data_IF_866113780917
#
_entry.id   IF_866113780917
#
_cell.length_a   1.000
_cell.length_b   1.000
_cell.length_c   1.000
_cell.angle_alpha   90.00
_cell.angle_beta   90.00
_cell.angle_gamma   90.00
#
_symmetry.space_group_name_H-M   'P 1'
#
loop_
_entity.id
_entity.type
_entity.pdbx_description
1 polymer ?
#
# COMPACT_ATOMS: atom_id res chain seq x y z
N UNK A 1 -2.96 -4.64 -2.91
CA UNK A 1 -3.66 -3.64 -3.40
C UNK A 1 -5.14 -3.80 -3.52
N UNK A 2 -5.72 -5.21 -3.61
CA UNK A 2 -7.23 -4.77 -3.60
C UNK A 2 -8.00 -4.46 -1.75
N UNK A 3 -6.75 -4.67 -0.54
CA UNK A 3 -7.03 -3.70 0.48
C UNK A 3 -7.02 -2.72 0.55
N UNK A 4 -6.13 -1.52 -0.52
CA UNK A 4 -6.27 -0.28 -0.56
C UNK A 4 -7.63 0.08 -1.04
N UNK A 5 -8.19 -1.22 -2.38
CA UNK A 5 -9.01 -0.50 -2.75
C UNK A 5 -9.99 -0.35 -1.95
N UNK A 6 -10.37 -1.53 -1.34
CA UNK A 6 -11.85 -1.87 0.07
C UNK A 6 -11.72 -0.24 1.03
N UNK A 7 -10.52 0.20 1.42
CA UNK A 7 -10.25 1.06 2.01
C UNK A 7 -10.74 3.04 1.22
N UNK A 8 -9.82 2.92 0.21
CA UNK A 8 -10.68 3.66 -0.31
C UNK A 8 -12.46 3.68 -0.77
N UNK A 9 -12.78 3.05 -1.46
CA UNK A 9 -14.05 2.72 -1.45
C UNK A 9 -14.91 3.17 -0.48
N UNK A 10 -14.57 2.43 1.23
CA UNK A 10 -14.98 2.83 2.14
C UNK A 10 -15.09 4.05 2.57
N UNK A 11 -13.81 4.76 2.30
CA UNK A 11 -13.69 5.92 3.28
C UNK A 11 -14.79 6.97 3.10
N UNK A 12 -15.56 7.31 2.20
CA UNK A 12 -16.74 8.26 2.11
C UNK A 12 -17.81 7.74 3.29
N UNK A 13 -17.69 6.47 3.78
CA UNK A 13 -18.83 6.34 4.48
C UNK A 13 -17.64 6.48 5.87
N UNK A 14 -16.45 5.74 6.07
CA UNK A 14 -16.19 6.27 7.44
C UNK A 14 -15.59 8.03 7.71
N UNK A 15 -15.52 8.65 6.62
CA UNK A 15 -15.59 10.05 6.75
C UNK A 15 -17.05 11.19 7.02
N UNK A 16 -18.29 9.90 6.62
CA UNK A 16 -19.37 10.34 7.03
C UNK A 16 -19.65 9.93 8.67
N UNK A 17 -19.28 8.86 9.34
CA UNK A 17 -19.49 8.75 10.60
C UNK A 17 -18.62 9.23 11.54
N UNK A 18 -17.26 9.52 11.25
CA UNK A 18 -15.93 9.97 11.94
C UNK A 18 -16.12 11.30 11.54
N UNK A 19 -16.00 12.67 12.50
CA UNK A 19 -15.77 14.56 12.11
C UNK A 19 -14.49 14.35 12.94
N UNK A 20 -13.90 13.78 13.23
CA UNK A 20 -12.45 14.06 14.27
C UNK A 20 -11.98 13.66 13.43
N UNK A 21 -10.49 14.64 13.14
CA UNK A 21 -9.04 14.16 12.41
C UNK A 21 -8.83 12.78 13.52
N UNK A 22 -8.48 11.75 12.76
CA UNK A 22 -7.54 10.29 12.71
C UNK A 22 -6.29 10.59 13.85
N UNK A 23 -5.41 11.49 13.84
CA UNK A 23 -4.33 11.76 14.24
C UNK A 23 -4.82 12.11 15.86
N UNK A 24 -6.20 12.09 16.56
CA UNK A 24 -6.16 13.01 17.47
C UNK A 24 -7.02 11.90 18.35
N UNK A 25 -7.47 10.21 17.27
CA UNK A 25 -7.84 8.81 17.87
C UNK A 25 -7.26 8.28 17.95
N UNK A 26 -6.44 8.18 19.21
CA UNK A 26 -5.24 7.05 19.03
C UNK A 26 -5.79 5.88 19.72
N UNK A 27 -7.17 5.78 20.27
CA UNK A 27 -7.62 4.81 21.30
C UNK A 27 -8.81 4.07 19.85
N UNK A 28 -9.24 5.00 18.70
CA UNK A 28 -10.39 4.31 17.87
C UNK A 28 -9.90 3.50 16.59
N UNK A 29 -10.43 2.54 16.68
CA UNK A 29 -10.01 1.57 15.35
C UNK A 29 -11.33 1.75 13.98
N UNK A 30 -10.56 2.02 13.29
CA UNK A 30 -11.38 1.87 12.00
C UNK A 30 -11.39 0.91 11.59
N UNK A 31 -12.81 0.04 10.88
CA UNK A 31 -13.04 -0.84 10.54
C UNK A 31 -13.50 -0.86 8.95
N UNK A 32 -12.71 -1.39 8.01
CA UNK A 32 -13.04 -1.66 6.48
C UNK A 32 -13.14 -3.03 6.43
N UNK A 33 -14.81 -3.21 6.04
CA UNK A 33 -14.91 -4.39 4.96
C UNK A 33 -13.86 -4.74 4.56
N UNK A 34 -13.34 -6.74 4.67
CA UNK A 34 -12.47 -7.30 4.21
C UNK A 34 -10.84 -7.10 5.08
N UNK A 35 -10.58 -5.93 5.67
CA UNK A 35 -9.43 -5.93 6.12
C UNK A 35 -9.76 -6.05 8.21
N UNK A 36 -8.51 -6.13 8.50
CA UNK A 36 -8.28 -6.27 10.20
C UNK A 36 -8.74 -4.86 10.67
N UNK A 37 -9.04 -4.34 11.56
CA UNK A 37 -8.87 -3.30 12.48
C UNK A 37 -7.69 -2.19 12.06
N UNK A 38 -7.88 -1.11 11.57
CA UNK A 38 -6.44 -0.29 12.34
C UNK A 38 -6.74 1.05 12.68
N UNK A 39 -5.94 1.25 13.86
CA UNK A 39 -5.96 2.11 14.78
C UNK A 39 -6.01 3.44 13.57
N UNK A 40 -7.13 4.71 13.91
CA UNK A 40 -6.84 5.51 13.48
C UNK A 40 -5.52 6.20 13.14
N UNK A 41 -4.72 6.40 14.09
CA UNK A 41 -3.41 7.11 14.34
C UNK A 41 -2.38 6.50 12.80
N UNK A 42 -2.76 4.95 13.13
CA UNK A 42 -2.14 3.98 11.91
C UNK A 42 -2.51 4.10 10.17
N UNK A 43 -3.44 5.21 10.08
CA UNK A 43 -3.93 5.39 8.86
C UNK A 43 -2.94 6.35 7.85
N UNK A 44 -2.95 6.45 6.52
CA UNK A 44 -2.09 7.00 5.86
C UNK A 44 -2.17 8.15 6.04
N UNK A 45 -0.56 8.67 6.05
CA UNK A 45 -0.68 10.39 6.78
C UNK A 45 -1.84 11.54 5.66
N UNK A 46 -1.79 11.33 4.77
CA UNK A 46 -2.91 12.21 4.02
C UNK A 46 -4.19 12.37 4.31
N UNK A 47 -4.76 11.49 5.75
CA UNK A 47 -5.98 10.97 5.94
C UNK A 47 -5.94 11.20 7.38
N UNK A 48 -5.02 11.62 8.28
CA UNK A 48 -4.58 11.62 9.18
C UNK A 48 -5.66 13.36 10.39
N UNK A 49 -5.33 13.90 9.11
CA UNK A 49 -5.52 15.13 9.26
C UNK A 49 -6.77 15.62 8.76
N UNK A 50 -7.92 16.15 9.24
CA UNK A 50 -9.29 16.65 8.29
C UNK A 50 -8.77 17.91 7.62
N UNK A 51 -8.26 18.73 7.78
CA UNK A 51 -7.99 20.57 7.31
C UNK A 51 -6.61 20.25 6.73
N UNK A 52 -5.93 19.09 6.20
CA UNK A 52 -5.13 18.94 5.15
C UNK A 52 -5.39 18.86 3.86
N UNK A 53 -5.41 19.55 2.82
CA UNK A 53 -5.96 19.98 1.60
C UNK A 53 -5.49 17.84 0.88
N UNK A 54 -4.72 17.44 1.26
CA UNK A 54 -4.60 16.11 1.05
C UNK A 54 -5.80 15.13 1.56
N UNK A 55 -6.46 15.29 2.51
CA UNK A 55 -6.95 14.54 2.80
C UNK A 55 -8.60 15.32 2.04
N UNK A 56 -9.11 15.70 1.39
CA UNK A 56 -9.86 16.21 0.32
C UNK A 56 -9.73 15.76 -1.15
N UNK A 57 -8.57 15.63 -1.57
CA UNK A 57 -8.20 14.94 -2.63
C UNK A 57 -8.20 13.79 -2.94
N UNK A 58 -7.89 12.69 -1.38
CA UNK A 58 -8.71 11.55 -1.13
C UNK A 58 -9.86 11.42 -0.84
N UNK A 59 -10.04 11.93 -0.36
CA UNK A 59 -12.40 12.02 0.00
C UNK A 59 -12.95 12.10 -1.34
N UNK A 60 -12.41 13.71 -2.77
CA UNK A 60 -13.04 13.27 -3.69
C UNK A 60 -12.68 11.89 -4.63
N UNK A 61 -11.18 11.68 -4.42
CA UNK A 61 -11.33 10.58 -5.45
C UNK A 61 -12.35 9.53 -5.09
N UNK A 62 -11.51 9.16 -3.65
CA UNK A 62 -12.45 8.36 -3.00
C UNK A 62 -14.22 7.86 -3.79
N UNK A 63 -14.96 9.35 -3.46
CA UNK A 63 -16.23 9.50 -3.88
C UNK A 63 -16.20 9.32 -5.19
N UNK A 64 -15.64 9.29 -6.12
CA UNK A 64 -15.80 9.06 -7.23
C UNK A 64 -15.51 7.84 -7.85
N UNK A 65 -14.47 7.18 -7.29
CA UNK A 65 -14.22 5.60 -7.53
C UNK A 65 -15.75 4.63 -7.64
N UNK A 66 -16.72 4.40 -7.48
CA UNK A 66 -18.00 4.16 -7.43
C UNK A 66 -18.47 4.49 -8.85
N UNK A 67 -18.20 5.47 -8.88
CA UNK A 67 -18.74 6.24 -10.51
C UNK A 67 -18.34 5.81 -12.11
N UNK A 68 -17.24 4.92 -11.22
CA UNK A 68 -16.48 4.71 -12.88
C UNK A 68 -16.97 3.99 -13.43
N UNK A 69 -16.92 3.55 -14.75
CA UNK A 69 -17.16 2.34 -15.92
C UNK A 69 -17.04 0.96 -15.50
N UNK A 70 -15.43 1.08 -14.67
CA UNK A 70 -14.86 -0.12 -14.17
C UNK A 70 -13.71 0.44 -13.66
N UNK A 71 -13.14 -0.38 -12.56
CA UNK A 71 -11.67 -0.24 -12.14
C UNK A 71 -10.86 -1.46 -12.47
N UNK A 72 -9.63 -1.03 -12.65
CA UNK A 72 -8.60 -1.88 -12.91
C UNK A 72 -7.80 -1.89 -11.54
N UNK A 73 -7.56 -2.86 -10.97
CA UNK A 73 -6.84 -3.27 -9.88
C UNK A 73 -5.05 -4.76 -10.52
N UNK A 74 -3.95 -4.42 -10.03
CA UNK A 74 -3.02 -4.94 -10.48
C UNK A 74 -2.71 -6.08 -9.10
N UNK A 75 -3.83 -6.90 -9.17
CA UNK A 75 -3.54 -8.13 -8.15
C UNK A 75 -4.71 -8.93 -8.75
N UNK A 76 -4.47 -10.73 -7.94
CA UNK A 76 -5.38 -11.67 -8.46
C UNK A 76 -5.97 -12.41 -7.03
N UNK A 77 -7.09 -13.02 -7.15
CA UNK A 77 -7.72 -13.38 -6.31
C UNK A 77 -7.34 -14.08 -4.88
N UNK A 78 -6.48 -15.34 -5.74
CA UNK A 78 -5.75 -15.65 -4.70
C UNK A 78 -4.83 -14.93 -3.81
N UNK A 79 -4.10 -13.76 -3.98
CA UNK A 79 -3.23 -12.99 -3.51
C UNK A 79 -4.19 -12.38 -2.43
N UNK A 80 -5.55 -11.77 -2.57
CA UNK A 80 -6.11 -11.27 -1.71
C UNK A 80 -7.65 -11.68 -1.43
N UNK A 81 -7.90 -12.70 -0.80
CA UNK A 81 -9.68 -12.99 -1.39
C UNK A 81 -10.11 -12.46 -0.76
N UNK A 82 -9.81 -12.03 0.62
CA UNK A 82 -10.33 -11.40 1.18
C UNK A 82 -11.21 -10.07 0.99
N UNK A 83 -10.32 -9.26 1.00
CA UNK A 83 -10.72 -7.61 0.42
C UNK A 83 -11.41 -8.17 -0.90
N UNK A 84 -11.48 -9.04 -1.73
CA UNK A 84 -11.72 -9.18 -3.04
C UNK A 84 -13.59 -9.74 -2.83
N UNK A 85 -13.62 -10.20 -1.69
CA UNK A 85 -15.09 -10.92 -2.05
C UNK A 85 -15.65 -9.60 -0.74
N UNK A 86 -15.32 -8.77 0.02
CA UNK A 86 -15.89 -8.08 0.53
C UNK A 86 -16.42 -7.16 -0.43
N UNK A 87 -15.34 -6.49 -1.53
CA UNK A 87 -16.03 -5.77 -2.36
C UNK A 87 -17.06 -6.02 -3.32
N UNK A 88 -16.83 -7.76 -3.87
CA UNK A 88 -18.09 -8.10 -4.42
C UNK A 88 -19.23 -8.31 -3.89
N UNK A 89 -19.27 -8.55 -2.44
CA UNK A 89 -20.87 -8.58 -1.15
C UNK A 89 -21.15 -6.93 -1.82
N UNK A 90 -20.42 -6.23 -2.27
CA UNK A 90 -20.82 -4.62 -1.80
C UNK A 90 -20.40 -3.84 -0.75
N UNK A 91 -19.87 -4.55 0.29
CA UNK A 91 -19.56 -3.97 1.42
C UNK A 91 -18.96 -2.85 1.61
N UNK A 92 -18.10 -2.32 0.78
CA UNK A 92 -17.25 -1.42 0.89
C UNK A 92 -18.07 -0.42 0.06
N UNK A 93 -19.00 -0.25 -0.14
CA UNK A 93 -19.80 0.83 -1.02
C UNK A 93 -21.14 0.71 -0.61
N UNK A 94 -21.67 1.73 0.44
CA UNK A 94 -22.90 1.35 1.10
C UNK A 94 -23.76 2.12 0.29
N UNK A 95 -23.55 3.52 -0.45
CA UNK A 95 -24.76 4.21 -0.68
C UNK A 95 -25.09 4.31 -2.55
N UNK A 96 -24.36 3.19 -3.18
CA UNK A 96 -24.52 2.63 -4.29
C UNK A 96 -23.46 1.73 -4.93
N UNK A 97 -24.19 0.71 -5.96
CA UNK A 97 -23.70 -0.29 -6.64
C UNK A 97 -21.85 -0.24 -6.64
N UNK A 98 -20.85 -1.54 -6.53
CA UNK A 98 -19.84 -1.66 -6.75
C UNK A 98 -19.55 -1.43 -8.35
N UNK A 99 -18.61 -1.00 -8.97
CA UNK A 99 -18.28 -0.64 -10.15
C UNK A 99 -17.72 -2.16 -10.44
N UNK A 100 -17.56 -2.57 -11.81
CA UNK A 100 -17.05 -3.55 -12.18
C UNK A 100 -15.75 -3.47 -11.85
N UNK A 101 -14.92 -4.55 -11.06
CA UNK A 101 -13.60 -4.86 -10.76
C UNK A 101 -12.68 -5.69 -11.62
N UNK A 102 -11.81 -5.33 -12.52
CA UNK A 102 -10.84 -6.47 -13.09
C UNK A 102 -9.48 -6.81 -11.89
N UNK A 103 -9.21 -7.70 -12.21
CA UNK A 103 -8.06 -7.70 -10.91
C UNK A 103 -7.05 -9.12 -11.92
N UNK A 104 -5.98 -7.91 -12.62
CA UNK A 104 -5.59 -8.64 -13.94
C UNK A 104 -4.22 -8.80 -13.28
N UNK A 105 -3.74 -8.92 -12.24
CA UNK A 105 -2.32 -8.74 -11.85
C UNK A 105 -1.71 -10.86 -11.76
N UNK A 106 -0.34 -10.44 -11.67
CA UNK A 106 0.53 -9.25 -11.49
C UNK A 106 1.20 -8.90 -12.43
N UNK A 107 1.18 -8.06 -12.83
CA UNK A 107 1.10 -6.89 -14.02
C UNK A 107 2.63 -6.65 -13.61
N UNK A 108 3.79 -7.41 -14.15
CA UNK A 108 4.99 -6.96 -13.90
C UNK A 108 5.96 -6.40 -15.22
N UNK A 109 6.88 -5.16 -14.72
CA UNK A 109 7.19 -4.62 -16.03
C UNK A 109 8.00 -5.13 -17.10
N UNK A 110 8.44 -5.74 -18.06
CA UNK A 110 9.33 -6.32 -18.68
C UNK A 110 10.83 -5.08 -17.94
N UNK A 111 11.64 -6.32 -18.07
CA UNK A 111 12.97 -5.42 -17.45
C UNK A 111 13.21 -4.58 -18.76
N UNK A 112 13.77 -3.33 -18.35
CA UNK A 112 13.93 -2.37 -19.74
C UNK A 112 14.99 -2.40 -19.98
N UNK A 113 15.91 -2.77 -21.21
CA UNK A 113 17.72 -2.74 -21.50
C UNK A 113 17.85 -1.60 -20.88
N UNK A 114 17.46 -0.48 -20.09
CA UNK A 114 18.57 0.35 -19.05
C UNK A 114 19.80 -0.82 -18.77
N UNK A 115 20.81 0.08 -19.17
CA UNK A 115 22.04 -0.67 -18.56
C UNK A 115 22.04 -1.21 -17.20
N UNK A 116 21.80 -2.77 -16.83
CA UNK A 116 21.80 -3.38 -15.81
C UNK A 116 23.20 -3.43 -15.45
N UNK A 117 23.98 -2.99 -14.26
CA UNK A 117 24.76 -3.05 -13.41
C UNK A 117 25.28 -4.18 -13.98
N UNK A 118 26.34 -4.61 -15.02
CA UNK A 118 26.81 -5.87 -14.62
C UNK A 118 27.32 -6.43 -13.91
N UNK A 119 27.97 -5.56 -13.04
CA UNK A 119 28.59 -6.22 -11.44
C UNK A 119 28.10 -6.54 -10.36
N UNK A 120 26.68 -5.79 -10.26
CA UNK A 120 25.85 -6.48 -9.14
C UNK A 120 25.29 -7.43 -9.70
N UNK A 121 25.00 -8.07 -11.05
CA UNK A 121 24.45 -9.03 -11.03
C UNK A 121 25.87 -10.51 -11.54
N UNK A 122 26.96 -10.12 -11.36
CA UNK A 122 28.15 -11.04 -10.96
C UNK A 122 28.30 -11.31 -9.94
N UNK A 123 28.16 -10.18 -8.55
CA UNK A 123 28.32 -10.36 -7.64
C UNK A 123 27.18 -11.11 -7.16
N UNK A 124 26.14 -10.78 -7.10
CA UNK A 124 25.06 -11.46 -6.81
C UNK A 124 24.89 -13.73 -7.73
N UNK A 125 25.35 -13.50 -8.81
CA UNK A 125 25.64 -14.62 -9.31
C UNK A 125 26.85 -15.60 -7.78
N UNK A 126 27.26 -14.75 -7.45
CA UNK A 126 28.72 -15.53 -7.11
C UNK A 126 28.57 -16.17 -5.89
N UNK A 127 27.11 -15.96 -5.33
CA UNK A 127 26.48 -16.11 -3.70
C UNK A 127 25.66 -17.16 -3.72
N UNK A 128 25.74 -18.03 -2.66
CA UNK A 128 25.12 -19.12 -2.46
C UNK A 128 23.72 -19.27 -2.55
N UNK A 129 22.93 -19.92 -3.32
CA UNK A 129 21.39 -19.58 -3.41
C UNK A 129 20.87 -19.33 -2.26
N UNK A 130 19.65 -17.89 -2.29
CA UNK A 130 19.14 -17.60 -1.25
C UNK A 130 19.92 -17.19 -0.07
N UNK A 131 21.17 -16.73 0.03
CA UNK A 131 21.92 -15.94 1.19
C UNK A 131 22.18 -14.35 1.03
N UNK A 132 21.50 -13.77 0.10
CA UNK A 132 21.44 -12.34 -0.31
C UNK A 132 20.10 -11.92 0.12
N UNK A 133 20.05 -11.05 1.20
CA UNK A 133 19.14 -9.88 1.28
C UNK A 133 19.15 -8.97 0.48
N UNK A 134 17.59 -8.83 -0.10
CA UNK A 134 17.53 -7.71 -1.12
C UNK A 134 17.05 -6.32 -0.32
N UNK A 135 17.39 -5.23 -0.57
CA UNK A 135 16.81 -3.97 0.29
C UNK A 135 16.42 -2.68 -0.38
N UNK A 136 14.99 -2.55 -0.65
CA UNK A 136 14.68 -1.28 -1.43
C UNK A 136 14.11 -0.93 -1.03
N UNK A 137 13.44 0.45 -0.73
CA UNK A 137 12.67 1.37 0.09
C UNK A 137 11.77 1.65 -1.47
N UNK A 138 11.62 1.02 -2.72
CA UNK A 138 10.94 1.96 -3.66
C UNK A 138 11.48 3.40 -4.05
N UNK A 139 11.06 4.25 -5.25
CA UNK A 139 11.45 5.41 -5.68
C UNK A 139 11.28 6.61 -5.15
N UNK A 140 10.58 6.21 -3.91
CA UNK A 140 9.93 7.46 -3.33
C UNK A 140 10.56 7.19 -1.66
N UNK A 141 10.97 5.84 -1.00
CA UNK A 141 11.55 5.59 0.02
C UNK A 141 12.79 7.10 0.12
N UNK A 142 12.11 7.45 1.68
CA UNK A 142 13.25 8.22 2.44
C UNK A 142 13.26 8.53 3.66
N UNK A 143 14.27 8.83 4.24
CA UNK A 143 15.30 8.66 5.48
C UNK A 143 15.67 9.62 5.95
N UNK A 144 15.78 9.83 7.13
CA UNK A 144 17.32 11.03 7.88
C UNK A 144 18.19 9.91 7.73
N UNK A 145 19.19 11.20 7.69
CA UNK A 145 20.89 10.48 8.03
C UNK A 145 20.96 9.38 9.30
N UNK A 146 20.14 9.78 10.53
CA UNK A 146 20.56 9.00 10.93
C UNK A 146 19.86 7.73 11.21
N UNK A 147 18.67 7.65 10.62
CA UNK A 147 17.76 6.01 10.03
C UNK A 147 18.97 5.48 9.38
N UNK A 148 19.47 5.91 8.57
CA UNK A 148 20.25 5.22 7.43
C UNK A 148 20.93 5.02 7.94
N UNK A 149 22.14 5.52 8.89
CA UNK A 149 23.32 5.25 9.86
C UNK A 149 22.63 3.85 10.63
N UNK A 150 21.37 3.98 11.63
CA UNK A 150 21.16 2.99 11.71
C UNK A 150 20.76 1.60 11.65
N UNK A 151 20.07 1.64 9.89
CA UNK A 151 20.00 0.79 9.10
C UNK A 151 21.32 0.32 8.51
N UNK A 152 21.99 0.95 8.68
CA UNK A 152 23.61 0.20 7.86
C UNK A 152 24.32 -0.45 9.27
N UNK A 153 24.12 0.05 10.40
CA UNK A 153 25.14 -0.67 11.12
C UNK A 153 24.31 -2.14 11.91
N UNK A 154 22.58 -2.10 11.59
CA UNK A 154 21.93 -3.42 11.75
C UNK A 154 22.37 -4.17 10.56
N UNK A 155 22.24 -4.13 9.35
CA UNK A 155 22.88 -4.79 8.42
C UNK A 155 23.78 -5.25 8.32
N UNK A 156 24.89 -4.62 9.28
CA UNK A 156 26.01 -4.77 9.54
C UNK A 156 26.69 -5.85 10.34
N UNK A 157 25.65 -5.82 11.71
CA UNK A 157 25.88 -6.96 12.41
C UNK A 157 24.95 -7.72 12.15
N UNK A 158 24.21 -8.14 11.37
CA UNK A 158 23.55 -9.28 10.89
C UNK A 158 24.14 -10.59 10.32
N UNK A 159 25.27 -10.31 9.83
CA UNK A 159 26.25 -10.95 9.11
C UNK A 159 25.81 -11.33 7.46
N UNK A 160 24.56 -10.91 6.96
CA UNK A 160 24.43 -11.47 5.80
C UNK A 160 24.36 -10.61 5.12
N UNK A 161 24.69 -11.37 3.66
CA UNK A 161 24.81 -10.75 2.26
C UNK A 161 24.01 -9.81 1.92
N UNK A 162 23.90 -8.43 1.41
CA UNK A 162 23.17 -7.57 1.29
C UNK A 162 23.41 -6.84 -0.25
N UNK A 163 22.25 -6.60 -0.62
CA UNK A 163 21.95 -6.29 -2.36
C UNK A 163 21.26 -4.96 -2.14
N UNK A 164 21.26 -3.48 -1.96
CA UNK A 164 20.77 -2.60 -1.82
C UNK A 164 20.50 -1.35 -3.21
N UNK A 165 19.37 -0.96 -3.21
CA UNK A 165 19.08 0.26 -4.52
C UNK A 165 19.38 1.42 -4.02
#
# INVERSE_FOLDING_TARGET
MACILAAYLHFPTIHKQIHNSFRDLSATEIHVPGLPPIRAVHMPEPVLARDDPAYHDILYFSSHLPKSTGIIVNTFEDLEPIPINAIADGLCVVDSPTPPIHYIGPLIAEPENRSRDPKCLKWLDSQPKRSVVFLCFGSRGSFSAEQVREIGKGLERSGHRLLGC
#
